data_IF_845068285447
#
_entry.id   IF_845068285447
#
_cell.length_a   1.000
_cell.length_b   1.000
_cell.length_c   1.000
_cell.angle_alpha   90.00
_cell.angle_beta   90.00
_cell.angle_gamma   90.00
#
_symmetry.space_group_name_H-M   'P 1'
#
loop_
_entity.id
_entity.type
_entity.pdbx_description
1 polymer ?
#
# COMPACT_ATOMS: atom_id res chain seq x y z
N UNK A 1 10.80 12.09 9.84
CA UNK A 1 9.71 11.76 8.77
C UNK A 1 8.95 10.67 8.64
N UNK A 2 9.44 9.92 10.07
CA UNK A 2 8.60 8.56 9.89
C UNK A 2 6.93 8.31 10.18
N UNK A 3 6.40 9.73 10.54
CA UNK A 3 5.03 9.58 11.27
C UNK A 3 3.77 9.58 10.12
N UNK A 4 4.34 10.24 9.05
CA UNK A 4 3.21 10.24 8.24
C UNK A 4 3.48 9.33 6.96
N UNK A 5 3.88 8.28 6.92
CA UNK A 5 3.92 7.06 6.06
C UNK A 5 2.83 5.90 6.69
N UNK A 6 2.60 6.15 8.33
CA UNK A 6 2.05 4.72 8.62
C UNK A 6 0.12 5.33 9.11
N UNK A 7 -0.20 6.36 8.75
CA UNK A 7 -1.50 6.80 8.17
C UNK A 7 -2.06 6.64 7.46
N UNK A 8 -1.29 6.05 5.94
CA UNK A 8 -1.84 5.71 4.57
C UNK A 8 -2.35 4.21 4.23
N UNK A 9 -1.79 3.50 5.39
CA UNK A 9 -1.44 2.33 5.05
C UNK A 9 -2.94 1.42 5.83
N UNK A 10 -3.81 2.20 6.09
CA UNK A 10 -4.72 1.94 6.92
C UNK A 10 -6.41 1.77 5.82
N UNK A 11 -6.32 2.50 4.72
CA UNK A 11 -7.41 2.70 3.37
C UNK A 11 -7.46 1.94 2.92
N UNK A 12 -6.67 0.87 2.56
CA UNK A 12 -6.13 -0.21 1.78
C UNK A 12 -6.32 -1.62 1.92
N UNK A 13 -7.63 -2.57 1.92
CA UNK A 13 -7.82 -3.58 2.16
C UNK A 13 -6.90 -4.31 1.66
N UNK A 14 -5.69 -5.29 3.42
CA UNK A 14 -5.25 -5.89 2.46
C UNK A 14 -5.05 -7.43 1.93
N UNK A 15 -4.36 -7.32 1.38
CA UNK A 15 -4.40 -8.50 0.18
C UNK A 15 -4.25 -10.28 0.80
N UNK A 16 -3.93 -10.09 2.05
CA UNK A 16 -3.46 -10.87 2.70
C UNK A 16 -4.69 -11.48 3.94
N UNK A 17 -5.47 -10.56 4.25
CA UNK A 17 -6.64 -10.38 4.80
C UNK A 17 -7.43 -11.28 3.12
N UNK A 18 -7.95 -10.61 2.34
CA UNK A 18 -8.91 -11.17 1.66
C UNK A 18 -8.62 -12.46 1.12
N UNK A 19 -7.39 -13.19 1.02
CA UNK A 19 -6.88 -14.54 0.71
C UNK A 19 -7.22 -15.23 1.79
N UNK A 20 -7.39 -14.92 3.14
CA UNK A 20 -7.46 -15.39 4.49
C UNK A 20 -9.10 -15.70 3.97
N UNK A 21 -9.55 -14.37 4.03
CA UNK A 21 -11.31 -14.68 3.94
C UNK A 21 -11.54 -15.47 3.00
N UNK A 22 -11.15 -15.68 1.71
CA UNK A 22 -11.16 -16.60 0.41
C UNK A 22 -11.12 -17.62 0.78
N UNK A 23 -9.95 -18.10 0.91
CA UNK A 23 -9.74 -19.82 0.90
C UNK A 23 -10.87 -20.04 2.37
N UNK A 24 -11.04 -19.13 3.59
CA UNK A 24 -11.42 -19.90 4.39
C UNK A 24 -12.91 -19.77 4.92
N UNK A 25 -13.87 -19.17 3.94
CA UNK A 25 -15.11 -19.01 3.30
C UNK A 25 -15.37 -20.48 2.26
N UNK A 26 -13.98 -20.16 1.42
CA UNK A 26 -13.95 -21.88 0.22
C UNK A 26 -14.26 -22.58 0.80
N UNK A 27 -13.19 -23.30 2.35
CA UNK A 27 -13.32 -24.03 3.46
C UNK A 27 -14.42 -24.23 3.80
N UNK A 28 -14.68 -23.39 4.47
CA UNK A 28 -16.55 -23.36 5.24
C UNK A 28 -17.48 -24.03 4.35
N UNK A 29 -17.83 -23.37 2.85
CA UNK A 29 -18.30 -23.74 1.90
C UNK A 29 -18.42 -25.29 1.81
N UNK A 30 -17.05 -25.55 1.39
CA UNK A 30 -17.23 -27.17 1.00
C UNK A 30 -17.26 -28.16 2.22
N UNK A 31 -16.67 -27.20 3.46
CA UNK A 31 -17.01 -28.46 4.63
C UNK A 31 -18.87 -28.60 4.58
N UNK A 32 -19.43 -27.68 4.71
CA UNK A 32 -20.98 -27.83 4.46
C UNK A 32 -21.69 -28.44 3.63
N UNK A 33 -20.97 -28.46 2.34
CA UNK A 33 -21.66 -29.46 1.64
C UNK A 33 -21.45 -30.87 1.62
N UNK A 34 -20.16 -30.90 2.06
CA UNK A 34 -19.26 -32.47 2.27
C UNK A 34 -20.46 -33.22 3.30
N UNK A 35 -20.26 -32.50 4.11
CA UNK A 35 -21.05 -32.82 5.51
C UNK A 35 -22.78 -33.43 4.84
N UNK A 36 -23.13 -31.82 4.60
CA UNK A 36 -24.93 -31.98 3.98
C UNK A 36 -24.96 -33.05 3.14
N UNK A 37 -24.07 -33.69 2.36
CA UNK A 37 -23.80 -34.66 0.98
C UNK A 37 -23.97 -35.93 1.94
N UNK A 38 -22.88 -36.33 2.62
CA UNK A 38 -23.07 -37.33 3.79
C UNK A 38 -24.44 -37.47 4.40
N UNK A 39 -24.94 -36.53 5.18
CA UNK A 39 -26.04 -36.61 5.97
C UNK A 39 -27.30 -37.25 4.93
N UNK A 40 -27.22 -36.41 3.78
CA UNK A 40 -28.48 -37.17 2.64
C UNK A 40 -28.06 -38.35 2.33
N UNK A 41 -27.28 -38.66 2.16
CA UNK A 41 -26.45 -40.38 1.89
C UNK A 41 -26.64 -41.35 2.17
N UNK A 42 -26.26 -40.92 4.24
CA UNK A 42 -26.88 -41.92 4.85
C UNK A 42 -28.51 -42.04 5.26
N UNK A 43 -28.74 -41.13 5.37
CA UNK A 43 -30.81 -41.28 5.53
C UNK A 43 -30.97 -41.53 4.32
N UNK A 44 -30.38 -41.64 3.10
CA UNK A 44 -31.02 -42.42 1.79
C UNK A 44 -30.68 -43.36 1.95
N UNK A 45 -29.75 -43.89 2.29
CA UNK A 45 -29.16 -45.91 2.51
C UNK A 45 -30.09 -45.85 3.25
N UNK A 46 -30.23 -45.65 4.82
CA UNK A 46 -31.12 -46.23 5.44
C UNK A 46 -32.56 -47.24 4.69
N UNK A 47 -33.12 -46.10 4.03
CA UNK A 47 -34.47 -45.95 3.78
C UNK A 47 -34.35 -47.36 2.76
N UNK A 48 -33.54 -46.83 1.31
CA UNK A 48 -32.98 -48.08 0.38
C UNK A 48 -33.15 -49.56 0.73
N UNK A 49 -32.36 -49.65 2.05
CA UNK A 49 -32.00 -51.00 2.46
C UNK A 49 -33.51 -51.72 3.30
N UNK A 50 -34.44 -50.52 3.84
CA UNK A 50 -35.64 -51.19 4.52
C UNK A 50 -36.33 -51.39 3.59
N UNK A 51 -35.87 -50.90 2.25
CA UNK A 51 -36.82 -51.11 0.97
C UNK A 51 -36.64 -52.30 -0.12
N UNK A 52 -35.42 -52.58 0.27
CA UNK A 52 -34.87 -53.51 -0.54
C UNK A 52 -35.28 -55.08 0.08
N UNK A 53 -34.72 -55.06 1.06
CA UNK A 53 -35.28 -56.15 2.44
C UNK A 53 -36.67 -56.70 2.32
N UNK A 54 -37.51 -55.81 2.43
CA UNK A 54 -38.67 -55.86 2.58
C UNK A 54 -39.17 -56.53 0.88
N UNK A 55 -38.72 -55.80 0.14
CA UNK A 55 -38.94 -56.59 -1.71
C UNK A 55 -38.34 -57.83 -1.89
N UNK A 56 -37.44 -58.23 -1.33
CA UNK A 56 -36.21 -59.35 -1.33
C UNK A 56 -37.56 -60.34 -0.74
N UNK A 57 -37.87 -60.23 0.78
CA UNK A 57 -38.99 -60.77 1.10
C UNK A 57 -40.40 -61.44 0.48
N UNK A 58 -41.24 -59.82 0.13
CA UNK A 58 -41.96 -60.48 -0.87
C UNK A 58 -42.30 -61.44 -1.84
N UNK A 59 -40.60 -61.19 -2.64
CA UNK A 59 -40.33 -61.95 -4.27
C UNK A 59 -40.07 -63.33 -3.39
N UNK A 60 -39.60 -63.75 -2.10
CA UNK A 60 -39.60 -65.16 -1.85
C UNK A 60 -40.81 -65.54 -1.38
N UNK A 61 -41.51 -64.93 -1.09
CA UNK A 61 -42.82 -65.80 -0.73
C UNK A 61 -43.82 -65.93 -1.73
N UNK A 62 -43.81 -65.16 -2.67
CA UNK A 62 -44.52 -65.06 -4.06
C UNK A 62 -43.84 -66.20 -4.57
N UNK A 63 -42.27 -66.32 -4.82
CA UNK A 63 -41.46 -67.68 -5.30
C UNK A 63 -42.09 -69.10 -4.51
N UNK A 64 -42.35 -68.64 -3.80
CA UNK A 64 -42.60 -70.03 -2.88
C UNK A 64 -43.92 -70.47 -2.88
N UNK A 65 -44.53 -69.81 -2.92
CA UNK A 65 -45.92 -69.47 -3.02
C UNK A 65 -46.43 -70.54 -4.62
N UNK A 66 -45.46 -69.88 -5.80
CA UNK A 66 -45.78 -70.65 -7.44
C UNK A 66 -45.38 -72.05 -7.04
N UNK A 67 -44.59 -72.23 -5.79
CA UNK A 67 -43.66 -73.70 -6.01
C UNK A 67 -44.53 -74.80 -5.04
N UNK A 68 -45.26 -74.29 -3.83
CA UNK A 68 -45.72 -75.04 -2.98
C UNK A 68 -47.24 -74.39 -2.71
N UNK A 69 -48.18 -73.78 -2.77
CA UNK A 69 -49.24 -73.03 -2.72
C UNK A 69 -49.50 -72.47 -1.15
N UNK A 70 -50.68 -73.00 -0.63
CA UNK A 70 -50.93 -72.83 0.96
C UNK A 70 -50.18 -73.43 1.61
N UNK A 71 -49.09 -74.38 1.21
CA UNK A 71 -47.98 -74.92 2.03
C UNK A 71 -46.51 -74.16 2.21
N UNK A 72 -46.89 -73.35 1.18
CA UNK A 72 -45.49 -72.55 1.48
C UNK A 72 -45.15 -71.66 2.44
N UNK A 73 -43.57 -71.55 2.96
CA UNK A 73 -43.78 -70.94 4.12
C UNK A 73 -43.91 -69.55 4.05
N UNK A 74 -44.61 -69.07 5.29
CA UNK A 74 -44.87 -67.58 5.50
C UNK A 74 -43.04 -67.04 5.37
N UNK A 75 -43.09 -65.80 5.40
CA UNK A 75 -42.05 -65.11 5.18
C UNK A 75 -41.06 -64.91 6.71
N UNK A 76 -40.52 -64.81 6.92
CA UNK A 76 -39.29 -65.20 8.16
C UNK A 76 -39.73 -64.44 9.51
N UNK A 77 -40.53 -65.11 10.23
CA UNK A 77 -41.10 -65.17 11.56
C UNK A 77 -40.65 -64.13 12.43
N UNK A 78 -38.82 -64.14 12.78
CA UNK A 78 -37.54 -63.54 13.43
C UNK A 78 -38.07 -62.19 12.65
N UNK A 79 -38.23 -61.98 11.92
CA UNK A 79 -38.15 -60.68 11.34
C UNK A 79 -39.59 -59.71 10.53
N UNK A 80 -40.43 -60.73 10.77
CA UNK A 80 -41.39 -60.40 9.90
C UNK A 80 -42.53 -60.79 10.31
N UNK A 81 -43.91 -59.41 10.40
CA UNK A 81 -45.10 -60.22 10.88
C UNK A 81 -46.27 -59.97 9.63
N UNK A 82 -46.64 -61.04 9.08
CA UNK A 82 -47.28 -61.44 8.09
C UNK A 82 -48.79 -61.18 7.96
N UNK A 83 -49.31 -60.56 7.49
CA UNK A 83 -51.01 -60.77 7.51
C UNK A 83 -52.01 -60.79 6.26
N UNK A 84 -52.76 -61.39 6.09
CA UNK A 84 -53.65 -61.21 4.45
C UNK A 84 -55.16 -60.74 4.97
N UNK A 85 -55.00 -59.75 4.06
CA UNK A 85 -56.42 -59.00 3.50
C UNK A 85 -57.63 -60.10 4.07
N UNK A 86 -57.38 -61.39 3.46
CA UNK A 86 -59.32 -62.30 4.00
C UNK A 86 -58.86 -63.16 5.28
N UNK A 87 -57.82 -62.85 6.27
CA UNK A 87 -57.83 -63.85 7.33
C UNK A 87 -57.53 -62.59 8.44
N UNK A 88 -57.09 -63.09 9.91
CA UNK A 88 -57.56 -61.36 10.78
C UNK A 88 -56.63 -60.68 10.55
N UNK A 89 -56.25 -59.54 10.39
CA UNK A 89 -55.71 -58.59 9.80
C UNK A 89 -56.08 -56.96 10.73
N UNK A 90 -54.57 -56.61 11.36
CA UNK A 90 -54.91 -55.41 12.23
C UNK A 90 -55.65 -54.59 11.80
N UNK A 91 -56.71 -53.90 12.06
CA UNK A 91 -57.28 -52.54 11.57
C UNK A 91 -56.50 -51.49 11.16
N UNK A 92 -55.50 -51.24 11.76
CA UNK A 92 -54.08 -49.96 10.99
C UNK A 92 -54.14 -50.75 9.40
N UNK A 93 -53.88 -51.68 9.21
CA UNK A 93 -53.12 -52.35 7.97
C UNK A 93 -54.23 -52.16 7.07
N UNK A 94 -55.49 -52.36 7.38
CA UNK A 94 -56.81 -52.13 6.14
C UNK A 94 -57.23 -51.20 5.27
N UNK A 95 -55.87 -49.84 5.85
CA UNK A 95 -56.39 -48.26 5.54
C UNK A 95 -55.62 -48.24 4.23
N UNK A 96 -54.42 -49.52 3.71
CA UNK A 96 -53.44 -49.33 2.66
C UNK A 96 -54.13 -50.51 1.56
N UNK A 97 -54.88 -50.19 0.91
CA UNK A 97 -55.39 -50.78 -0.38
C UNK A 97 -54.86 -50.83 -1.47
N UNK A 98 -53.47 -50.44 -1.49
CA UNK A 98 -52.31 -50.57 -2.83
C UNK A 98 -51.42 -50.68 -2.78
N UNK A 99 -50.90 -51.85 -3.32
CA UNK A 99 -49.45 -51.87 -3.31
C UNK A 99 -48.31 -51.12 -3.51
N UNK A 100 -47.41 -51.14 -2.62
CA UNK A 100 -46.16 -50.51 -2.55
C UNK A 100 -45.62 -50.47 -1.05
N UNK A 101 -44.30 -49.74 -1.18
CA UNK A 101 -44.00 -50.06 0.28
C UNK A 101 -44.36 -48.14 0.88
N UNK A 102 -44.79 -48.48 2.50
CA UNK A 102 -45.47 -47.55 3.20
C UNK A 102 -44.87 -47.45 5.01
N UNK A 103 -44.97 -46.01 4.94
CA UNK A 103 -44.12 -46.22 6.71
C UNK A 103 -45.51 -45.75 7.54
N UNK A 104 -45.69 -46.07 8.40
CA UNK A 104 -46.86 -45.96 9.51
C UNK A 104 -46.70 -45.69 10.88
N UNK A 105 -46.37 -44.44 11.72
CA UNK A 105 -46.11 -44.42 12.78
C UNK A 105 -47.47 -45.16 13.70
N UNK A 106 -47.29 -45.63 14.55
CA UNK A 106 -48.18 -46.75 15.62
C UNK A 106 -47.98 -45.99 16.86
N UNK A 107 -48.12 -45.12 17.97
CA UNK A 107 -48.22 -44.89 18.83
C UNK A 107 -46.77 -44.04 18.85
N UNK A 108 -45.69 -44.70 19.14
CA UNK A 108 -44.32 -43.77 19.93
C UNK A 108 -43.47 -44.63 18.62
N UNK A 109 -44.00 -45.80 17.52
CA UNK A 109 -42.98 -46.80 16.94
C UNK A 109 -43.86 -46.63 15.53
N UNK A 110 -42.45 -46.48 14.32
CA UNK A 110 -42.48 -46.22 13.26
C UNK A 110 -42.57 -47.35 12.18
N UNK A 111 -43.72 -48.01 11.75
CA UNK A 111 -44.19 -49.26 11.35
C UNK A 111 -43.28 -49.30 9.89
N UNK A 112 -42.69 -49.78 9.55
CA UNK A 112 -41.92 -50.58 8.18
C UNK A 112 -42.85 -51.24 7.48
N UNK A 113 -43.60 -51.26 6.41
CA UNK A 113 -44.09 -52.33 5.72
C UNK A 113 -44.30 -52.38 4.02
N UNK A 114 -44.41 -53.57 3.17
CA UNK A 114 -44.60 -53.57 2.22
C UNK A 114 -46.43 -54.20 1.81
N UNK A 115 -47.15 -54.15 1.11
CA UNK A 115 -48.45 -54.24 0.59
C UNK A 115 -48.08 -54.78 -1.55
N UNK A 116 -48.49 -55.56 -1.23
CA UNK A 116 -48.57 -56.68 -2.61
C UNK A 116 -50.18 -57.22 -2.60
N UNK A 117 -50.05 -57.69 -3.82
CA UNK A 117 -51.45 -58.53 -4.39
C UNK A 117 -51.04 -60.11 -4.32
N UNK A 118 -51.72 -60.96 -3.33
CA UNK A 118 -51.87 -62.30 -2.81
C UNK A 118 -51.34 -63.26 -4.13
N UNK A 119 -50.02 -63.94 -4.18
CA UNK A 119 -49.95 -64.78 -5.10
C UNK A 119 -51.44 -65.76 -5.35
N UNK A 120 -52.35 -65.80 -4.55
CA UNK A 120 -53.45 -66.37 -4.59
C UNK A 120 -54.24 -66.13 -6.27
N UNK A 121 -54.24 -64.90 -5.77
CA UNK A 121 -55.16 -63.63 -6.47
C UNK A 121 -56.12 -62.67 -5.98
N UNK A 122 -56.36 -63.61 -4.83
CA UNK A 122 -57.35 -63.13 -3.53
C UNK A 122 -56.98 -62.22 -2.70
N UNK A 123 -57.07 -60.74 -2.94
CA UNK A 123 -56.73 -60.29 -1.33
C UNK A 123 -55.36 -59.28 -1.61
N UNK A 124 -54.75 -58.88 -0.51
CA UNK A 124 -52.90 -58.56 -0.55
C UNK A 124 -53.00 -59.21 0.64
N UNK A 125 -51.36 -59.23 0.82
CA UNK A 125 -50.43 -59.60 1.81
C UNK A 125 -50.08 -58.59 2.28
N UNK A 126 -49.68 -58.44 3.55
CA UNK A 126 -49.00 -57.47 3.92
C UNK A 126 -47.66 -58.11 4.75
N UNK A 127 -46.40 -57.59 4.71
CA UNK A 127 -44.98 -57.84 5.06
C UNK A 127 -44.72 -56.46 6.22
N UNK A 128 -44.73 -56.67 7.76
CA UNK A 128 -44.27 -55.90 8.31
C UNK A 128 -43.38 -56.14 9.02
N UNK A 129 -42.11 -55.66 9.57
CA UNK A 129 -41.10 -55.67 10.18
C UNK A 129 -41.79 -55.34 11.56
N UNK A 130 -40.91 -56.55 12.58
CA UNK A 130 -41.00 -56.64 13.84
C UNK A 130 -40.57 -55.22 14.58
N UNK A 131 -40.79 -55.35 15.89
CA UNK A 131 -40.41 -54.02 16.51
C UNK A 131 -38.91 -54.32 17.21
N UNK A 132 -38.73 -55.29 17.26
CA UNK A 132 -37.14 -55.95 17.64
C UNK A 132 -36.40 -56.33 16.82
N UNK A 133 -37.24 -56.52 15.25
CA UNK A 133 -36.11 -56.97 14.13
C UNK A 133 -35.90 -56.05 13.51
N UNK A 134 -35.54 -54.51 13.72
CA UNK A 134 -34.65 -53.43 13.13
C UNK A 134 -33.81 -53.65 14.04
N UNK A 135 -33.95 -54.05 15.49
CA UNK A 135 -32.84 -53.71 16.22
C UNK A 135 -31.27 -54.09 15.75
N UNK A 136 -31.43 -55.16 14.39
CA UNK A 136 -30.11 -55.61 13.92
C UNK A 136 -29.66 -54.95 13.19
N UNK A 137 -30.38 -54.09 12.59
CA UNK A 137 -29.97 -52.79 11.76
C UNK A 137 -29.36 -51.81 12.77
N UNK A 138 -29.72 -51.55 13.79
CA UNK A 138 -29.16 -50.53 14.42
C UNK A 138 -28.04 -50.74 15.08
N UNK A 139 -27.16 -51.59 14.90
CA UNK A 139 -25.52 -52.13 15.22
C UNK A 139 -25.13 -51.53 13.98
N UNK A 140 -25.45 -51.55 12.77
CA UNK A 140 -24.94 -51.62 11.38
C UNK A 140 -25.46 -49.99 11.06
N UNK A 141 -26.13 -49.55 11.05
CA UNK A 141 -26.38 -48.02 11.02
C UNK A 141 -25.23 -47.12 12.66
N UNK A 142 -25.48 -48.03 13.52
CA UNK A 142 -24.55 -46.96 14.70
C UNK A 142 -22.80 -47.49 13.83
N UNK A 143 -22.67 -48.36 13.58
CA UNK A 143 -21.03 -48.47 12.86
C UNK A 143 -20.98 -47.69 12.06
N UNK A 144 -22.38 -48.07 11.06
CA UNK A 144 -21.54 -46.48 9.59
C UNK A 144 -21.71 -45.49 9.86
N UNK A 145 -22.68 -45.10 11.06
CA UNK A 145 -22.06 -43.34 11.44
C UNK A 145 -21.22 -43.60 12.22
N UNK A 146 -20.59 -43.88 13.18
CA UNK A 146 -19.21 -44.10 13.42
C UNK A 146 -18.42 -43.83 12.48
N UNK A 147 -18.05 -44.94 11.54
CA UNK A 147 -17.06 -44.98 10.30
C UNK A 147 -17.06 -43.67 9.30
N UNK A 148 -18.57 -43.36 9.19
CA UNK A 148 -18.61 -42.08 8.79
C UNK A 148 -18.19 -40.43 9.08
N UNK A 149 -18.39 -40.55 10.62
CA UNK A 149 -18.13 -39.72 11.81
C UNK A 149 -16.38 -40.02 11.50
N UNK A 150 -15.68 -41.12 11.43
CA UNK A 150 -14.28 -40.80 11.56
C UNK A 150 -13.87 -40.64 10.41
N UNK A 151 -14.12 -41.22 9.04
CA UNK A 151 -13.72 -40.80 8.25
C UNK A 151 -13.64 -39.37 7.34
N UNK A 152 -15.08 -38.76 7.91
CA UNK A 152 -15.26 -37.44 7.55
C UNK A 152 -15.14 -36.00 8.30
N UNK A 153 -14.40 -36.52 9.74
CA UNK A 153 -13.24 -36.08 10.73
C UNK A 153 -12.11 -36.20 9.97
N UNK A 154 -11.69 -36.99 9.36
CA UNK A 154 -10.33 -36.89 9.14
C UNK A 154 -10.19 -36.22 7.82
N UNK A 155 -11.17 -36.40 6.95
CA UNK A 155 -11.21 -35.72 5.29
C UNK A 155 -11.29 -33.60 5.69
N UNK A 156 -12.10 -34.08 6.92
CA UNK A 156 -11.83 -32.20 7.62
C UNK A 156 -11.03 -31.78 7.63
N UNK A 157 -9.75 -32.35 8.57
CA UNK A 157 -8.97 -32.26 9.31
C UNK A 157 -7.93 -31.84 7.76
N UNK A 158 -7.94 -33.01 7.19
CA UNK A 158 -6.94 -32.64 5.91
C UNK A 158 -7.23 -31.61 5.11
N UNK A 159 -8.60 -31.30 4.90
CA UNK A 159 -9.17 -29.96 4.43
C UNK A 159 -8.68 -28.63 4.98
N UNK A 160 -8.79 -28.60 6.23
CA UNK A 160 -8.47 -27.57 6.93
C UNK A 160 -6.47 -27.23 7.06
N UNK A 161 -6.46 -28.45 7.15
CA UNK A 161 -4.64 -27.96 6.56
C UNK A 161 -3.88 -27.82 5.57
N UNK A 162 -4.78 -28.03 4.36
CA UNK A 162 -4.82 -27.72 2.72
C UNK A 162 -4.98 -26.63 2.92
N UNK A 163 -6.28 -26.27 3.31
CA UNK A 163 -6.20 -24.42 3.22
C UNK A 163 -5.38 -23.57 4.23
N UNK A 164 -5.14 -23.91 5.62
CA UNK A 164 -3.70 -22.99 6.12
C UNK A 164 -2.42 -23.37 4.92
N UNK A 165 -2.24 -24.60 4.58
CA UNK A 165 -1.02 -24.63 3.61
C UNK A 165 -1.50 -23.41 2.51
N UNK A 166 -2.22 -23.63 1.66
CA UNK A 166 -2.27 -22.62 0.64
C UNK A 166 -2.32 -21.18 1.03
N UNK A 167 -3.13 -21.08 2.28
CA UNK A 167 -2.59 -19.54 2.91
C UNK A 167 -1.25 -18.85 3.02
N UNK A 168 -0.15 -20.01 3.30
CA UNK A 168 0.79 -19.88 3.80
C UNK A 168 1.65 -19.82 2.65
N UNK A 169 1.37 -20.80 1.38
CA UNK A 169 2.29 -20.37 0.75
C UNK A 169 2.28 -19.32 -0.16
N UNK A 170 1.03 -18.77 -0.54
CA UNK A 170 0.66 -17.23 -1.31
C UNK A 170 1.18 -16.18 -0.18
N UNK A 171 1.11 -16.35 0.54
CA UNK A 171 1.27 -15.18 1.97
C UNK A 171 2.65 -14.69 2.09
N UNK A 172 3.59 -15.58 2.31
CA UNK A 172 4.84 -15.64 2.83
C UNK A 172 5.84 -15.20 1.69
N UNK A 173 5.39 -15.10 0.41
CA UNK A 173 6.28 -14.56 -0.55
C UNK A 173 6.40 -13.30 -0.57
N UNK A 174 5.18 -12.82 -0.70
CA UNK A 174 4.62 -11.11 -0.81
C UNK A 174 5.39 -10.38 0.37
N UNK A 175 5.06 -11.04 1.56
CA UNK A 175 5.34 -11.00 2.84
C UNK A 175 7.10 -10.87 2.80
N UNK A 176 7.67 -11.49 2.53
CA UNK A 176 8.95 -11.20 2.33
C UNK A 176 9.53 -10.39 1.18
N UNK A 177 8.74 -9.73 0.53
CA UNK A 177 8.74 -8.82 -0.47
C UNK A 177 8.94 -7.36 0.46
N UNK A 178 7.47 -7.63 0.52
CA UNK A 178 7.10 -6.22 1.85
C UNK A 178 8.07 -5.88 2.69
N UNK A 179 8.93 -6.49 3.52
CA UNK A 179 9.62 -6.57 4.39
C UNK A 179 11.56 -5.98 3.68
N UNK A 180 11.44 -6.73 2.63
CA UNK A 180 13.00 -6.48 1.60
C UNK A 180 12.78 -4.86 1.13
N UNK A 181 11.88 -4.33 0.89
CA UNK A 181 11.22 -3.08 0.32
C UNK A 181 11.57 -2.11 1.87
N UNK A 182 10.47 -2.43 2.89
CA UNK A 182 9.98 -1.38 4.06
C UNK A 182 11.72 -1.26 5.01
N UNK A 183 12.76 -2.31 4.70
CA UNK A 183 14.13 -2.15 5.16
C UNK A 183 15.16 -2.04 4.45
N UNK A 184 14.57 -1.21 3.21
CA UNK A 184 15.53 -0.84 2.43
C UNK A 184 16.11 0.52 2.38
N UNK A 185 17.81 0.87 2.49
CA UNK A 185 18.17 2.09 2.57
C UNK A 185 18.52 2.25 0.99
N UNK A 186 18.19 3.84 0.76
CA UNK A 186 18.40 4.64 -0.15
C UNK A 186 19.25 4.29 -1.22
N UNK A 187 20.24 4.15 -0.03
CA UNK A 187 21.69 3.35 -0.63
C UNK A 187 22.47 2.69 -1.50
N UNK A 188 21.28 1.59 -1.11
CA UNK A 188 22.15 -0.57 -1.80
C UNK A 188 21.29 -0.72 -2.62
N UNK A 189 21.96 -0.76 -3.52
CA UNK A 189 21.08 -1.26 -4.95
C UNK A 189 20.47 -2.60 -4.72
N UNK A 190 21.39 -3.71 -4.14
CA UNK A 190 21.63 -5.06 -4.26
C UNK A 190 20.60 -5.76 -3.17
N UNK A 191 19.28 -6.17 -3.55
CA UNK A 191 18.27 -6.93 -3.21
C UNK A 191 18.48 -8.61 -4.34
N UNK A 192 19.33 -9.65 -3.78
CA UNK A 192 19.21 -10.68 -4.25
C UNK A 192 17.66 -10.91 -4.49
N UNK A 193 17.01 -11.48 -5.90
CA UNK A 193 15.61 -11.99 -6.57
C UNK A 193 15.76 -13.64 -6.00
N UNK A 194 15.79 -13.72 -4.95
CA UNK A 194 15.32 -15.41 -3.95
C UNK A 194 13.88 -15.88 -4.03
N UNK A 195 13.50 -15.19 -4.98
CA UNK A 195 11.97 -15.79 -5.20
C UNK A 195 11.86 -16.94 -6.15
N UNK A 196 10.81 -18.32 -5.54
CA UNK A 196 10.80 -19.32 -6.09
C UNK A 196 9.55 -19.85 -7.50
N UNK A 197 8.63 -18.76 -7.32
CA UNK A 197 7.84 -18.23 -8.21
C UNK A 197 8.27 -17.25 -9.29
N UNK A 198 7.61 -17.23 -10.65
CA UNK A 198 7.83 -16.61 -11.88
C UNK A 198 7.46 -15.12 -11.60
N UNK A 199 6.33 -14.73 -11.15
CA UNK A 199 5.66 -14.16 -11.04
C UNK A 199 5.99 -13.01 -10.16
N UNK A 200 6.24 -13.80 -8.74
CA UNK A 200 7.25 -12.84 -7.40
C UNK A 200 8.53 -12.48 -8.07
N UNK A 201 9.33 -13.27 -8.58
CA UNK A 201 10.37 -12.94 -9.12
C UNK A 201 10.47 -11.81 -9.96
N UNK A 202 9.24 -11.58 -11.51
CA UNK A 202 9.25 -10.70 -12.12
C UNK A 202 8.87 -9.25 -11.59
N UNK A 203 8.05 -9.31 -10.25
CA UNK A 203 8.04 -8.21 -9.23
C UNK A 203 9.52 -8.22 -8.99
N UNK A 204 10.23 -8.73 -7.84
CA UNK A 204 11.66 -8.69 -7.47
C UNK A 204 12.50 -7.83 -8.73
N UNK A 205 12.57 -8.54 -10.10
CA UNK A 205 13.18 -7.90 -10.66
C UNK A 205 12.88 -6.43 -11.51
N UNK A 206 11.82 -6.70 -11.83
CA UNK A 206 11.11 -4.87 -11.64
C UNK A 206 11.53 -3.57 -10.94
N UNK A 207 11.40 -4.74 -9.66
CA UNK A 207 11.91 -3.34 -8.46
C UNK A 207 13.17 -3.16 -8.81
N UNK A 208 13.81 -4.05 -8.76
CA UNK A 208 15.34 -4.33 -8.91
C UNK A 208 15.97 -2.79 -10.50
N UNK A 209 15.40 -3.10 -11.11
CA UNK A 209 15.69 -2.48 -12.60
C UNK A 209 15.46 -1.01 -12.17
N UNK A 210 13.99 -0.74 -11.77
CA UNK A 210 13.52 0.33 -11.27
C UNK A 210 14.22 1.34 -10.22
N UNK A 211 15.18 0.35 -9.58
CA UNK A 211 15.81 1.06 -8.59
C UNK A 211 17.46 1.74 -9.09
N UNK A 212 17.57 0.20 -10.17
CA UNK A 212 18.70 0.89 -10.69
C UNK A 212 18.90 2.20 -11.99
N UNK A 213 17.86 2.04 -11.97
CA UNK A 213 17.28 3.36 -13.29
C UNK A 213 17.48 4.72 -12.40
N UNK A 214 16.79 4.41 -11.01
CA UNK A 214 16.62 5.90 -10.06
C UNK A 214 17.91 6.07 -9.60
N UNK A 215 19.18 5.31 -9.21
CA UNK A 215 20.72 5.46 -8.65
C UNK A 215 21.16 5.82 -10.15
N UNK A 216 20.65 5.04 -11.27
CA UNK A 216 21.31 5.50 -12.06
C UNK A 216 21.36 7.41 -12.76
N UNK A 217 20.24 7.80 -12.67
CA UNK A 217 19.30 9.18 -12.92
C UNK A 217 19.99 10.19 -11.50
N UNK A 218 20.24 10.05 -10.23
CA UNK A 218 21.02 10.66 -8.74
C UNK A 218 22.41 10.67 -9.72
N UNK A 219 23.29 9.37 -10.11
CA UNK A 219 24.59 9.53 -10.06
C UNK A 219 24.92 10.22 -11.29
N UNK A 220 23.95 10.51 -12.36
CA UNK A 220 24.14 11.52 -13.63
C UNK A 220 23.86 12.65 -12.97
N UNK A 221 23.13 13.10 -12.23
CA UNK A 221 22.76 14.21 -11.90
C UNK A 221 24.23 14.77 -10.50
N UNK A 222 24.79 14.02 -10.15
CA UNK A 222 25.53 14.53 -9.19
C UNK A 222 27.51 14.72 -10.53
N UNK A 223 27.21 13.72 -11.34
CA UNK A 223 28.56 13.71 -12.14
C UNK A 223 27.88 15.63 -13.08
N UNK A 224 26.63 15.51 -13.54
CA UNK A 224 26.54 17.06 -13.49
C UNK A 224 26.86 18.05 -13.30
N UNK A 225 25.89 17.99 -12.02
CA UNK A 225 26.46 19.13 -10.93
C UNK A 225 28.07 19.36 -10.78
N UNK A 226 29.05 18.28 -11.07
CA UNK A 226 30.32 18.35 -10.97
C UNK A 226 31.19 19.19 -11.76
N UNK A 227 30.79 18.61 -12.75
CA UNK A 227 31.56 18.86 -14.17
C UNK A 227 31.27 20.19 -14.55
N UNK A 228 30.02 20.44 -14.47
CA UNK A 228 29.82 21.94 -14.60
C UNK A 228 29.89 22.47 -13.62
N UNK A 229 30.36 22.43 -12.24
CA UNK A 229 31.37 23.05 -11.65
C UNK A 229 32.30 23.51 -12.19
N UNK A 230 32.97 22.71 -12.66
CA UNK A 230 34.81 22.97 -13.03
C UNK A 230 34.65 23.89 -14.34
N UNK A 231 33.68 23.43 -15.03
CA UNK A 231 33.69 23.76 -16.45
C UNK A 231 33.21 25.30 -16.64
N UNK A 232 32.05 25.86 -15.82
CA UNK A 232 31.72 27.20 -15.49
C UNK A 232 32.90 28.12 -14.40
N UNK A 233 33.53 27.55 -13.66
CA UNK A 233 34.84 27.85 -12.92
C UNK A 233 35.75 28.73 -13.45
N UNK A 234 36.25 28.23 -14.53
CA UNK A 234 37.26 27.76 -15.47
C UNK A 234 37.34 29.15 -16.68
N UNK A 235 36.27 29.60 -17.11
CA UNK A 235 35.36 31.04 -17.95
C UNK A 235 35.63 32.13 -17.23
N UNK A 236 35.05 31.49 -15.90
CA UNK A 236 34.61 32.94 -15.00
C UNK A 236 36.34 33.25 -14.81
N UNK A 237 37.20 32.46 -13.89
CA UNK A 237 38.37 32.83 -13.84
C UNK A 237 39.23 33.49 -14.68
N UNK A 238 39.29 33.11 -16.20
CA UNK A 238 39.84 33.49 -17.14
C UNK A 238 39.41 34.85 -17.62
N UNK A 239 37.93 35.09 -17.25
CA UNK A 239 37.58 36.69 -17.68
C UNK A 239 37.99 37.36 -16.51
N UNK A 240 37.62 37.42 -15.57
CA UNK A 240 38.22 37.67 -14.27
C UNK A 240 40.00 38.36 -14.43
N UNK A 241 40.81 37.58 -14.51
CA UNK A 241 41.72 38.03 -14.58
C UNK A 241 42.29 38.58 -15.81
N UNK A 242 41.76 38.62 -16.79
CA UNK A 242 41.41 39.15 -18.14
C UNK A 242 41.33 41.04 -17.81
N UNK A 243 40.01 41.33 -17.09
CA UNK A 243 39.78 42.26 -16.50
C UNK A 243 40.39 43.16 -15.24
N UNK A 244 40.99 42.06 -14.32
CA UNK A 244 41.92 42.48 -13.53
C UNK A 244 43.29 43.08 -14.30
N UNK A 245 44.07 42.11 -15.30
CA UNK A 245 44.80 43.04 -16.13
C UNK A 245 44.36 44.77 -16.81
N UNK A 246 43.42 44.43 -17.57
CA UNK A 246 42.78 45.49 -17.92
C UNK A 246 42.77 46.81 -16.83
N UNK A 247 42.46 46.49 -15.86
CA UNK A 247 41.88 47.63 -14.47
C UNK A 247 43.72 47.87 -14.02
N UNK A 248 44.61 47.29 -15.04
CA UNK A 248 45.98 48.37 -13.80
C UNK A 248 46.88 48.87 -15.06
N UNK A 249 46.03 48.37 -16.43
CA UNK A 249 46.87 49.62 -17.70
C UNK A 249 46.46 51.26 -17.47
N UNK A 250 47.44 51.64 -17.28
CA UNK A 250 47.28 53.30 -17.06
C UNK A 250 46.77 53.89 -18.41
N UNK A 251 46.48 55.09 -17.95
CA UNK A 251 45.82 55.98 -19.18
C UNK A 251 44.62 55.49 -19.72
N UNK A 252 44.02 54.51 -19.18
CA UNK A 252 42.98 54.28 -19.85
C UNK A 252 41.32 55.30 -19.96
N UNK A 253 40.52 55.26 -20.85
CA UNK A 253 39.54 55.87 -20.68
C UNK A 253 38.55 56.09 -19.93
N UNK A 254 38.06 56.81 -19.23
CA UNK A 254 37.32 56.91 -18.11
C UNK A 254 35.79 55.90 -18.45
N UNK A 255 35.71 55.73 -19.81
CA UNK A 255 34.44 54.79 -20.27
C UNK A 255 35.06 53.37 -19.87
N UNK A 256 36.00 53.07 -20.35
CA UNK A 256 36.67 51.73 -20.56
C UNK A 256 37.01 51.31 -18.70
N UNK A 257 37.66 52.51 -17.99
CA UNK A 257 37.69 51.86 -16.65
C UNK A 257 36.05 51.64 -16.16
N UNK A 258 35.29 52.55 -16.41
CA UNK A 258 33.61 51.99 -16.01
C UNK A 258 33.32 50.63 -16.93
N UNK A 259 33.44 50.31 -17.60
CA UNK A 259 33.39 48.91 -18.31
C UNK A 259 34.18 47.75 -17.89
N UNK A 260 35.64 48.04 -17.98
CA UNK A 260 35.51 47.00 -16.44
C UNK A 260 35.44 46.54 -15.38
N UNK A 261 35.04 47.98 -14.61
CA UNK A 261 34.66 47.77 -13.01
C UNK A 261 33.37 46.74 -13.56
N UNK A 262 32.31 47.59 -14.21
CA UNK A 262 31.16 46.59 -14.69
C UNK A 262 31.61 45.06 -15.17
N UNK A 263 32.30 44.38 -15.47
CA UNK A 263 33.05 43.25 -16.29
C UNK A 263 33.21 42.50 -14.86
N UNK A 264 34.25 43.27 -14.07
CA UNK A 264 34.59 42.18 -12.34
C UNK A 264 33.37 41.98 -11.94
N UNK A 265 32.61 43.30 -11.60
CA UNK A 265 31.52 42.83 -10.68
C UNK A 265 30.29 41.81 -11.18
N UNK A 266 30.44 41.42 -12.68
CA UNK A 266 29.57 40.58 -13.49
C UNK A 266 30.45 39.16 -13.32
N UNK A 267 31.35 38.81 -12.90
CA UNK A 267 32.10 38.08 -12.82
C UNK A 267 32.59 37.10 -11.78
N UNK A 268 32.39 38.16 -10.60
CA UNK A 268 32.05 38.45 -9.39
C UNK A 268 30.44 37.60 -8.87
N UNK A 269 29.52 37.92 -9.30
CA UNK A 269 28.23 38.27 -9.33
C UNK A 269 27.84 35.94 -9.70
N UNK A 270 28.97 36.05 -11.17
CA UNK A 270 28.90 35.14 -11.39
C UNK A 270 29.64 33.72 -10.96
N UNK A 271 30.20 33.86 -9.94
CA UNK A 271 30.99 33.02 -9.44
C UNK A 271 30.26 32.68 -8.18
N UNK A 272 29.92 33.61 -7.52
CA UNK A 272 29.10 33.29 -6.48
C UNK A 272 27.61 32.88 -6.41
N UNK A 273 27.34 32.99 -7.77
CA UNK A 273 26.19 32.20 -8.12
C UNK A 273 25.81 30.78 -8.47
N UNK A 274 27.12 30.59 -9.58
CA UNK A 274 27.62 29.27 -9.57
C UNK A 274 28.24 28.58 -8.55
N UNK A 275 28.79 28.75 -7.65
CA UNK A 275 28.68 28.47 -6.23
C UNK A 275 27.64 28.11 -5.82
N UNK A 276 27.00 28.59 -5.44
CA UNK A 276 25.58 28.46 -4.77
C UNK A 276 24.61 27.61 -5.51
N UNK A 277 24.53 27.47 -6.48
CA UNK A 277 23.23 26.34 -7.45
C UNK A 277 24.79 25.50 -7.38
N UNK A 278 25.72 24.86 -7.06
CA UNK A 278 26.60 23.70 -7.24
C UNK A 278 26.41 23.27 -5.58
N UNK A 279 26.20 24.14 -4.75
CA UNK A 279 26.04 23.60 -3.21
C UNK A 279 24.58 23.40 -3.36
N UNK A 280 23.67 24.23 -3.61
CA UNK A 280 22.50 23.60 -3.79
C UNK A 280 22.27 22.10 -4.30
N UNK A 281 22.76 22.27 -5.41
CA UNK A 281 23.04 20.47 -5.96
C UNK A 281 23.00 19.40 -5.34
N UNK A 282 24.20 19.81 -4.48
CA UNK A 282 24.43 18.51 -3.64
C UNK A 282 23.97 18.04 -2.57
N UNK A 283 23.79 16.64 -2.53
CA UNK A 283 22.80 15.80 -1.42
C UNK A 283 23.35 16.14 -0.16
N UNK A 284 24.53 16.38 0.23
CA UNK A 284 25.19 16.60 1.23
C UNK A 284 26.12 17.92 1.57
N UNK A 285 26.26 18.76 1.92
CA UNK A 285 27.18 19.74 1.77
C UNK A 285 28.16 19.67 2.67
N UNK A 286 29.69 19.67 2.36
CA UNK A 286 30.68 19.59 3.12
C UNK A 286 31.30 20.43 4.18
N UNK A 287 31.03 19.71 5.27
CA UNK A 287 31.42 20.57 6.63
C UNK A 287 32.48 22.23 6.48
N UNK A 288 33.39 21.71 5.17
CA UNK A 288 34.31 22.65 4.72
C UNK A 288 33.95 23.95 3.73
N UNK A 289 32.73 23.95 3.67
CA UNK A 289 32.10 24.86 3.23
C UNK A 289 31.02 25.81 4.45
N UNK A 290 30.94 25.18 5.38
CA UNK A 290 30.15 25.93 6.37
C UNK A 290 31.20 26.81 7.60
N UNK A 291 30.69 27.89 7.90
CA UNK A 291 31.41 28.67 9.06
C UNK A 291 30.69 29.85 9.67
N UNK A 292 31.05 30.35 10.38
CA UNK A 292 30.03 31.06 11.70
C UNK A 292 30.38 32.38 10.81
N UNK A 293 28.95 33.16 10.45
CA UNK A 293 29.19 34.39 9.53
C UNK A 293 27.92 35.33 10.47
N UNK A 294 28.93 36.56 10.42
CA UNK A 294 28.04 37.40 11.20
C UNK A 294 27.24 38.62 10.64
N UNK A 295 26.13 38.58 10.48
CA UNK A 295 25.02 38.79 9.38
C UNK A 295 25.30 40.51 9.70
N UNK A 296 25.73 41.13 10.31
CA UNK A 296 25.82 42.57 10.71
C UNK A 296 26.85 43.06 9.26
N UNK A 297 28.07 42.09 9.65
CA UNK A 297 29.18 42.26 8.82
C UNK A 297 29.24 41.92 7.15
N UNK A 298 28.48 40.88 7.09
CA UNK A 298 27.79 40.41 5.91
C UNK A 298 26.59 41.80 4.96
N UNK A 299 25.94 42.00 5.77
CA UNK A 299 24.77 43.19 5.30
C UNK A 299 25.64 44.12 5.29
N UNK A 300 26.68 44.79 6.08
CA UNK A 300 27.29 46.48 5.54
C UNK A 300 28.04 46.20 4.67
N UNK A 301 28.71 44.87 3.83
CA UNK A 301 29.56 44.98 3.02
C UNK A 301 28.71 44.94 1.73
N UNK A 302 27.50 43.89 1.58
CA UNK A 302 26.56 44.10 0.85
C UNK A 302 26.14 45.77 0.61
N UNK A 303 25.96 45.92 1.46
CA UNK A 303 25.40 47.39 1.51
C UNK A 303 26.27 48.52 0.69
N UNK A 304 27.87 48.31 1.12
CA UNK A 304 28.93 49.26 0.51
C UNK A 304 29.06 48.98 -0.74
N UNK A 305 29.31 47.39 -1.29
CA UNK A 305 29.07 46.70 -2.35
C UNK A 305 28.55 47.45 -3.82
N UNK A 306 27.01 47.80 -3.02
CA UNK A 306 26.22 48.20 -3.76
C UNK A 306 25.75 49.92 -4.15
N UNK A 307 26.12 50.57 -3.05
CA UNK A 307 26.09 52.11 -2.60
C UNK A 307 25.99 52.50 -4.07
N UNK A 308 27.12 52.35 -4.83
CA UNK A 308 27.62 52.86 -6.33
C UNK A 308 26.49 52.55 -7.39
N UNK A 309 25.76 51.40 -7.21
CA UNK A 309 24.48 51.13 -8.14
C UNK A 309 23.33 52.18 -7.67
N UNK A 310 22.81 52.17 -6.39
CA UNK A 310 21.91 52.96 -5.64
C UNK A 310 22.02 54.46 -5.78
N UNK A 311 23.53 54.71 -5.56
CA UNK A 311 23.32 56.57 -5.72
C UNK A 311 23.43 56.67 -7.03
N UNK A 312 22.79 56.16 -7.96
CA UNK A 312 22.72 56.84 -9.45
C UNK A 312 20.80 57.02 -9.62
N UNK A 313 20.09 56.19 -8.49
CA UNK A 313 18.51 56.36 -8.81
C UNK A 313 17.96 56.90 -7.88
N UNK A 314 18.54 57.62 -7.05
CA UNK A 314 18.36 58.61 -6.16
C UNK A 314 17.76 58.24 -4.63
N UNK A 315 17.84 56.52 -4.70
CA UNK A 315 17.00 56.07 -3.52
C UNK A 315 17.92 56.03 -2.09
N UNK A 316 17.41 56.35 -1.43
CA UNK A 316 18.07 56.30 0.42
C UNK A 316 17.30 54.70 1.03
N UNK A 317 17.87 54.95 2.31
CA UNK A 317 17.77 53.59 2.88
C UNK A 317 17.85 53.81 4.10
N UNK A 318 16.81 53.79 5.44
CA UNK A 318 16.97 53.77 6.50
C UNK A 318 17.69 52.22 7.45
N UNK A 319 19.16 52.27 8.04
CA UNK A 319 18.77 50.75 8.51
C UNK A 319 19.17 51.26 10.12
N UNK A 320 18.30 49.82 10.70
CA UNK A 320 17.99 49.90 11.77
C UNK A 320 18.56 48.29 12.50
N UNK A 321 19.54 48.39 13.42
CA UNK A 321 21.06 47.26 13.81
C UNK A 321 20.20 47.22 15.38
N UNK A 322 19.83 46.10 15.97
CA UNK A 322 19.95 45.76 16.72
C UNK A 322 20.39 43.86 17.16
N UNK A 323 21.22 44.23 18.08
CA UNK A 323 21.79 42.70 18.36
C UNK A 323 22.03 41.59 17.48
N UNK A 324 22.72 41.98 16.44
CA UNK A 324 23.20 41.08 15.62
C UNK A 324 23.68 39.55 15.74
N UNK A 325 22.90 38.50 15.35
CA UNK A 325 23.60 37.38 15.43
C UNK A 325 24.42 36.52 14.48
N UNK A 326 25.20 35.68 15.03
CA UNK A 326 25.65 34.76 13.74
C UNK A 326 25.38 33.54 13.17
N UNK A 327 25.52 33.14 12.36
CA UNK A 327 25.04 31.93 11.65
C UNK A 327 25.76 30.80 11.38
N UNK A 328 25.63 29.33 11.14
CA UNK A 328 26.62 28.61 10.64
C UNK A 328 26.20 28.43 9.65
N UNK A 329 26.73 28.84 8.46
CA UNK A 329 26.23 28.28 7.39
C UNK A 329 27.25 28.77 6.03
N UNK A 330 26.94 28.32 4.97
CA UNK A 330 28.16 28.61 3.95
C UNK A 330 27.75 29.92 3.62
N UNK A 331 29.07 30.91 3.80
CA UNK A 331 29.03 31.91 3.61
C UNK A 331 28.75 32.62 1.88
N UNK A 332 28.72 31.58 1.19
CA UNK A 332 27.71 32.48 -0.32
C UNK A 332 26.50 31.98 -0.17
N UNK A 333 25.83 31.02 1.08
CA UNK A 333 24.19 31.38 0.82
C UNK A 333 24.11 32.67 1.43
N UNK A 334 24.96 32.76 2.67
CA UNK A 334 24.38 34.34 2.84
C UNK A 334 24.33 35.43 2.34
N UNK A 335 25.41 35.44 1.35
CA UNK A 335 25.97 36.47 0.47
C UNK A 335 24.57 36.30 -0.55
N UNK A 336 24.22 35.85 -0.80
CA UNK A 336 23.05 35.81 -2.42
C UNK A 336 22.11 35.96 -2.08
N UNK A 337 21.87 35.64 -0.34
CA UNK A 337 20.12 35.72 -0.02
C UNK A 337 20.23 37.09 0.67
N UNK A 338 21.28 37.96 1.39
CA UNK A 338 21.27 39.20 1.76
C UNK A 338 21.73 40.39 0.05
N UNK A 339 22.79 39.74 -0.66
CA UNK A 339 22.55 40.36 -2.01
C UNK A 339 21.31 41.11 -2.71
N UNK A 340 20.51 39.49 -3.42
CA UNK A 340 19.49 39.94 -3.70
C UNK A 340 17.90 39.92 -3.12
N UNK A 341 17.87 39.90 -1.96
CA UNK A 341 16.61 40.64 -1.23
C UNK A 341 17.24 42.60 -1.10
N UNK A 342 18.62 42.60 -0.78
CA UNK A 342 18.99 44.06 -1.29
C UNK A 342 18.65 44.57 -3.16
N UNK A 343 19.26 43.55 -3.75
CA UNK A 343 18.86 43.93 -5.02
C UNK A 343 17.59 44.35 -5.76
N UNK A 344 16.46 42.91 -5.27
CA UNK A 344 14.91 43.42 -5.16
C UNK A 344 14.81 44.65 -4.40
N UNK A 345 14.66 44.68 -3.33
CA UNK A 345 14.57 46.32 -2.51
C UNK A 345 14.60 47.56 -3.06
N UNK A 346 15.98 47.82 -3.87
CA UNK A 346 16.27 48.89 -4.24
C UNK A 346 15.78 49.26 -5.93
N UNK A 347 15.77 47.70 -6.59
CA UNK A 347 15.26 47.45 -7.97
C UNK A 347 13.58 48.31 -8.42
N UNK A 348 13.26 47.42 -7.09
CA UNK A 348 11.34 48.41 -7.26
C UNK A 348 11.08 49.17 -6.25
N UNK A 349 11.54 49.75 -5.42
CA UNK A 349 11.43 51.11 -4.66
C UNK A 349 10.68 52.23 -5.13
N UNK A 350 10.07 52.97 -5.20
CA UNK A 350 10.07 54.33 -5.37
C UNK A 350 9.73 55.62 -4.78
N UNK A 351 10.89 54.65 -3.13
CA UNK A 351 11.30 55.72 -2.62
C UNK A 351 11.85 55.23 -1.34
N UNK A 352 11.76 55.56 0.41
CA UNK A 352 12.98 55.11 0.88
C UNK A 352 12.99 53.03 1.30
N UNK A 353 13.61 52.48 1.79
CA UNK A 353 13.77 51.45 1.99
C UNK A 353 14.40 51.66 3.32
N UNK A 354 13.42 50.38 4.06
CA UNK A 354 13.32 50.37 5.93
C UNK A 354 14.11 48.77 5.51
N UNK A 355 15.10 48.75 6.44
CA UNK A 355 15.84 47.83 6.04
C UNK A 355 16.25 47.33 8.12
N UNK A 356 15.97 46.44 8.51
CA UNK A 356 15.58 45.99 10.08
C UNK A 356 16.56 44.77 10.28
N UNK A 357 17.50 44.70 10.53
CA UNK A 357 18.35 43.24 10.97
C UNK A 357 17.90 43.36 12.49
N UNK A 358 17.55 42.30 12.81
CA UNK A 358 17.52 42.16 14.68
C UNK A 358 18.01 40.48 14.67
N UNK A 359 19.16 40.96 15.50
CA UNK A 359 19.49 39.19 15.47
C UNK A 359 19.93 38.33 14.59
N UNK A 360 18.92 37.06 14.28
CA UNK A 360 19.28 36.56 13.15
C UNK A 360 18.24 36.51 12.22
N UNK A 361 17.10 37.67 12.05
CA UNK A 361 16.33 38.14 11.74
C UNK A 361 16.54 39.49 10.60
N UNK A 362 16.45 39.18 8.94
CA UNK A 362 16.90 40.49 8.04
C UNK A 362 15.32 40.25 7.10
N UNK A 363 15.01 41.52 7.75
CA UNK A 363 13.84 42.29 7.10
C UNK A 363 13.85 43.49 6.66
N UNK A 364 13.48 43.30 4.83
CA UNK A 364 13.48 44.65 3.53
C UNK A 364 12.18 44.97 3.48
N UNK A 365 11.86 45.67 3.68
CA UNK A 365 10.78 47.10 2.99
C UNK A 365 10.50 47.76 2.30
N UNK A 366 10.28 47.93 1.42
CA UNK A 366 10.50 48.68 -0.02
C UNK A 366 8.66 49.33 -0.33
N UNK A 367 8.62 49.91 -0.87
CA UNK A 367 7.48 51.03 -1.30
C UNK A 367 7.76 51.08 -3.17
N UNK A 368 6.39 50.45 -3.24
CA UNK A 368 6.29 50.12 -4.57
C UNK A 368 4.91 50.79 -5.53
N UNK A 369 4.36 51.13 -4.56
CA UNK A 369 2.95 51.67 -5.42
C UNK A 369 2.01 51.42 -6.19
N UNK A 370 2.05 50.10 -6.45
CA UNK A 370 1.13 49.58 -6.99
C UNK A 370 1.92 48.96 -8.33
N UNK A 371 3.08 49.76 -8.72
CA UNK A 371 3.44 49.59 -9.95
C UNK A 371 3.81 47.79 -9.80
N UNK A 372 3.58 46.94 -10.77
CA UNK A 372 4.05 45.69 -10.79
C UNK A 372 5.36 45.64 -10.64
N UNK A 373 5.92 44.89 -9.58
CA UNK A 373 7.07 44.48 -8.83
C UNK A 373 7.20 42.86 -9.36
N UNK A 374 6.75 42.27 -10.36
CA UNK A 374 6.61 41.13 -11.38
C UNK A 374 7.22 41.35 -12.61
N UNK A 375 7.99 42.13 -13.12
CA UNK A 375 8.04 42.58 -14.52
C UNK A 375 9.39 43.46 -14.89
N UNK A 376 10.19 43.59 -14.16
CA UNK A 376 11.81 44.49 -14.81
C UNK A 376 12.71 43.85 -14.23
N UNK A 377 12.66 42.92 -14.81
CA UNK A 377 14.63 42.03 -14.25
C UNK A 377 15.00 41.60 -13.43
N UNK A 378 15.52 40.02 -13.72
CA UNK A 378 15.75 39.26 -12.92
C UNK A 378 15.02 38.42 -11.72
N UNK A 379 13.79 37.61 -12.15
CA UNK A 379 12.68 37.10 -11.39
C UNK A 379 12.90 35.86 -11.19
N UNK A 380 14.30 35.34 -11.12
CA UNK A 380 14.89 33.94 -10.26
C UNK A 380 15.51 34.84 -8.97
N UNK A 381 15.97 35.79 -8.56
CA UNK A 381 16.69 36.14 -7.41
C UNK A 381 15.81 36.10 -6.27
N UNK A 382 14.53 36.10 -5.93
CA UNK A 382 13.57 35.44 -5.05
C UNK A 382 13.25 34.17 -4.63
N UNK A 383 13.72 33.48 -6.34
CA UNK A 383 13.42 32.03 -6.36
C UNK A 383 14.68 31.63 -5.76
N UNK A 384 15.90 31.67 -5.97
CA UNK A 384 17.12 31.49 -5.75
C UNK A 384 17.10 31.70 -4.13
N UNK A 385 16.48 32.72 -3.45
CA UNK A 385 16.89 33.05 -1.46
C UNK A 385 15.87 32.02 -1.70
N UNK A 386 14.37 31.80 -1.72
CA UNK A 386 13.50 30.87 -1.44
C UNK A 386 13.85 29.50 -1.54
N UNK A 387 15.04 28.98 -2.55
CA UNK A 387 15.59 27.55 -2.67
C UNK A 387 16.99 27.56 -1.53
N UNK A 388 17.34 28.52 -1.25
CA UNK A 388 18.76 28.60 -0.17
C UNK A 388 17.72 28.33 1.22
N UNK A 389 16.77 29.29 1.57
CA UNK A 389 16.19 28.80 2.89
C UNK A 389 15.40 28.13 3.36
N UNK A 390 15.06 27.21 1.61
CA UNK A 390 14.56 26.04 1.98
C UNK A 390 15.48 24.93 2.22
N UNK A 391 16.73 24.89 1.62
CA UNK A 391 17.73 24.04 2.02
C UNK A 391 18.70 23.79 3.71
N UNK A 392 18.25 25.27 3.74
CA UNK A 392 18.58 25.61 5.04
C UNK A 392 17.83 25.62 6.14
N UNK A 393 16.36 25.37 6.10
CA UNK A 393 15.74 25.21 7.23
C UNK A 393 15.40 26.87 7.45
N UNK A 394 15.40 27.74 6.78
CA UNK A 394 15.41 28.97 7.46
C UNK A 394 13.98 29.50 6.90
N UNK A 395 13.52 29.66 7.97
CA UNK A 395 11.87 30.45 7.29
C UNK A 395 12.08 32.01 6.87
N UNK A 396 11.08 31.52 5.66
CA UNK A 396 11.30 33.18 4.63
C UNK A 396 9.64 33.27 4.58
N UNK A 397 9.36 34.51 4.23
CA UNK A 397 8.33 34.99 4.19
C UNK A 397 8.66 36.22 3.47
N UNK A 398 7.40 36.40 2.15
CA UNK A 398 6.82 37.66 1.40
C UNK A 398 5.67 38.07 1.58
N UNK A 399 5.71 39.90 1.71
CA UNK A 399 4.51 40.28 1.98
C UNK A 399 4.45 41.32 1.54
N UNK A 400 3.16 41.40 0.59
CA UNK A 400 2.98 42.67 -0.22
C UNK A 400 1.37 43.31 -0.43
N UNK A 401 1.37 44.40 0.35
CA UNK A 401 -0.02 44.87 0.77
C UNK A 401 -0.69 45.45 -0.59
N UNK A 402 0.45 45.90 -1.87
CA UNK A 402 -0.12 46.86 -3.09
C UNK A 402 0.82 48.13 -2.50
N UNK A 403 1.26 48.11 -2.08
CA UNK A 403 1.90 49.94 -1.52
C UNK A 403 3.29 49.40 -1.09
N UNK A 404 3.76 48.09 -0.19
CA UNK A 404 4.54 47.91 0.33
C UNK A 404 5.35 46.55 0.41
N UNK A 405 5.91 46.30 -0.47
CA UNK A 405 7.16 44.74 -0.41
C UNK A 405 7.76 44.31 0.96
N UNK A 406 7.75 43.81 1.36
CA UNK A 406 8.70 42.94 2.87
C UNK A 406 8.61 41.60 2.21
N UNK A 407 10.28 41.84 2.32
CA UNK A 407 10.98 39.99 1.98
C UNK A 407 11.55 39.95 3.80
N UNK A 408 10.92 38.70 4.63
CA UNK A 408 11.55 38.60 6.43
C UNK A 408 12.49 37.24 6.00
N UNK A 409 13.31 37.14 6.11
CA UNK A 409 14.13 35.68 6.56
C UNK A 409 14.79 36.17 8.06
N UNK A 410 14.56 34.57 8.24
CA UNK A 410 15.06 34.10 9.82
C UNK A 410 16.30 33.23 9.79
N UNK A 411 17.57 33.48 9.84
CA UNK A 411 19.00 32.79 9.55
C UNK A 411 18.61 32.12 10.93
N UNK A 412 18.48 30.34 11.02
CA UNK A 412 18.48 29.68 11.39
C UNK A 412 19.63 28.32 11.76
N UNK A 413 20.45 28.61 12.97
CA UNK A 413 22.02 27.39 12.99
C UNK A 413 21.29 26.04 12.67
#
# INVERSE_FOLDING_TARGET
MDKATDLKHNEYPSIYRKIRWGFGVMTFVMFTLFWSLIYVAENKLEVLSLHHWLDTEAALYTENFQKQGWNAPLPNKLEFNSYWSKAPTPSWLLAFKSPGFYEYLLGEEDKHFVVFDHPSGEGLMYIVFQDDSDDYLDEYESSLHQFTLLLGGLFSLIMLGYGIYMVKILSRPLAKIESKISQMPPDQPAFEVETKFSETRHIEQTLLDSKNDIAGYFRREQEFSRFASHELRTPIMVIAGSTDILSRVPDQPRVAQKAIARMQAACEDMRVLTEAFLLLGKEKIEPQHFGDQTLLVCLHQQLEELAPLFAKQDAHYQLNEQNSGEVYAPASFVTIVINNLIKNAFSYSVGDIEIDLQQSTLIITNRHDGNETYNAGYGCGLVIVQRICERMGWPFELNDDGVRFSAKVTFVS
#
